data_IF_582852287201
#
_entry.id   IF_582852287201
#
_cell.length_a   1.000
_cell.length_b   1.000
_cell.length_c   1.000
_cell.angle_alpha   90.00
_cell.angle_beta   90.00
_cell.angle_gamma   90.00
#
_symmetry.space_group_name_H-M   'P 1'
#
loop_
_entity.id
_entity.type
_entity.pdbx_description
1 polymer ?
#
# COMPACT_ATOMS: atom_id res chain seq x y z
N UNK A 1 39.93 2.06 11.80
CA UNK A 1 38.46 1.78 12.20
C UNK A 1 37.42 2.58 11.91
N UNK A 2 36.84 3.62 12.15
CA UNK A 2 35.96 4.44 11.38
C UNK A 2 35.54 4.29 10.32
N UNK A 3 36.14 4.05 9.16
CA UNK A 3 36.22 4.16 7.90
C UNK A 3 35.12 2.90 7.55
N UNK A 4 34.91 1.53 8.00
CA UNK A 4 34.25 0.17 7.94
C UNK A 4 33.13 0.67 8.89
N UNK A 5 33.22 1.05 9.50
CA UNK A 5 31.47 1.81 10.83
C UNK A 5 30.47 2.08 9.73
N UNK A 6 30.80 3.44 9.25
CA UNK A 6 29.79 4.24 7.89
C UNK A 6 29.77 3.17 7.08
N UNK A 7 30.47 2.31 6.78
CA UNK A 7 29.97 1.51 5.77
C UNK A 7 28.93 0.34 5.43
N UNK A 8 29.20 0.09 6.95
CA UNK A 8 28.12 -0.98 7.80
C UNK A 8 26.48 -0.31 7.82
N UNK A 9 26.59 0.82 8.04
CA UNK A 9 25.45 1.65 8.50
C UNK A 9 24.44 1.80 6.96
N UNK A 10 24.89 2.25 5.98
CA UNK A 10 24.48 2.64 4.95
C UNK A 10 23.54 1.28 4.40
N UNK A 11 23.94 -0.05 4.81
CA UNK A 11 23.64 -1.17 4.34
C UNK A 11 22.09 -0.99 4.88
N UNK A 12 21.65 -0.77 6.37
CA UNK A 12 20.74 -0.79 7.02
C UNK A 12 19.24 -0.15 6.33
N UNK A 13 19.53 0.96 5.37
CA UNK A 13 18.76 2.01 5.13
C UNK A 13 17.63 1.12 4.35
N UNK A 14 18.06 0.43 3.31
CA UNK A 14 17.40 -0.52 2.33
C UNK A 14 16.26 -1.53 2.31
N UNK A 15 16.13 -1.67 3.90
CA UNK A 15 15.02 -2.73 4.23
C UNK A 15 13.99 -2.44 5.01
N UNK A 16 13.60 -0.91 5.13
CA UNK A 16 12.97 -0.29 5.46
C UNK A 16 11.74 -0.63 4.16
N UNK A 17 11.11 -1.51 4.65
CA UNK A 17 10.05 -2.18 3.21
C UNK A 17 9.28 -1.09 2.69
N UNK A 18 9.02 -1.70 1.29
CA UNK A 18 8.24 -1.63 0.04
C UNK A 18 7.38 -2.40 0.10
N UNK A 19 7.26 -2.95 1.38
CA UNK A 19 5.95 -3.76 1.36
C UNK A 19 4.74 -2.86 2.18
N UNK A 20 4.32 -2.05 1.75
CA UNK A 20 3.24 -1.30 1.80
C UNK A 20 2.17 -2.25 2.67
N UNK A 21 1.73 -1.87 4.08
CA UNK A 21 0.89 -2.41 4.92
C UNK A 21 -0.43 -3.24 4.12
N UNK A 22 -0.76 -2.18 2.90
CA UNK A 22 -1.40 -2.58 2.14
C UNK A 22 -1.61 -4.00 1.44
N UNK A 23 -0.13 -4.65 0.94
CA UNK A 23 -0.20 -5.90 -0.11
C UNK A 23 -0.46 -6.88 1.16
N UNK A 24 -0.28 -7.03 2.61
CA UNK A 24 -0.55 -7.70 3.76
C UNK A 24 -1.84 -8.08 3.90
N UNK A 25 -2.98 -7.18 3.36
CA UNK A 25 -4.09 -7.01 3.61
C UNK A 25 -4.72 -8.94 3.11
N UNK A 26 -6.27 -8.85 3.44
CA UNK A 26 -6.42 -10.05 2.82
C UNK A 26 -7.93 -9.41 1.60
N UNK A 27 -8.06 -9.97 0.83
CA UNK A 27 -9.01 -9.63 -0.08
C UNK A 27 -10.05 -8.94 0.34
N UNK A 28 -11.08 -9.59 1.52
CA UNK A 28 -11.87 -9.10 1.61
C UNK A 28 -11.89 -7.75 2.66
N UNK A 29 -10.42 -7.33 3.35
CA UNK A 29 -10.27 -6.63 3.68
C UNK A 29 -10.38 -5.02 3.15
N UNK A 30 -9.49 -5.61 1.92
CA UNK A 30 -9.05 -4.93 1.04
C UNK A 30 -10.53 -3.89 0.17
N UNK A 31 -10.89 -5.06 0.24
CA UNK A 31 -12.47 -4.59 -0.63
C UNK A 31 -13.16 -3.59 0.34
N UNK A 32 -13.55 -4.26 1.87
CA UNK A 32 -14.03 -3.20 2.63
C UNK A 32 -13.20 -1.71 3.12
N UNK A 33 -12.29 -2.21 3.08
CA UNK A 33 -11.58 -0.77 3.22
C UNK A 33 -11.58 0.09 2.03
N UNK A 34 -11.39 -0.32 0.81
CA UNK A 34 -11.68 0.42 -0.16
C UNK A 34 -12.99 0.95 -0.76
N UNK A 35 -13.89 0.55 -0.31
CA UNK A 35 -15.53 0.80 0.06
C UNK A 35 -15.90 1.90 0.81
N UNK A 36 -14.80 2.04 1.43
CA UNK A 36 -15.44 3.12 2.94
C UNK A 36 -14.45 4.42 2.15
N UNK A 37 -13.51 4.28 1.92
CA UNK A 37 -13.00 5.48 1.02
C UNK A 37 -13.56 5.82 -0.35
N UNK A 38 -14.32 5.03 -0.75
CA UNK A 38 -15.33 5.40 -1.82
C UNK A 38 -17.04 6.29 -1.36
N UNK A 39 -17.00 5.41 -0.45
CA UNK A 39 -18.05 5.84 0.41
C UNK A 39 -18.22 7.28 0.99
N UNK A 40 -17.29 7.57 1.66
CA UNK A 40 -16.95 8.36 2.95
C UNK A 40 -16.29 9.86 2.21
N UNK A 41 -15.72 9.31 0.89
CA UNK A 41 -14.84 10.65 0.29
C UNK A 41 -13.82 11.60 1.07
N UNK A 42 -12.52 11.19 1.80
CA UNK A 42 -12.16 11.58 2.73
C UNK A 42 -11.39 13.02 2.13
N UNK A 43 -11.18 13.95 2.24
CA UNK A 43 -10.44 15.57 1.88
C UNK A 43 -9.06 15.65 2.39
N UNK A 44 -9.15 14.91 3.74
CA UNK A 44 -7.35 14.83 4.41
C UNK A 44 -6.52 14.39 3.57
N UNK A 45 -5.36 14.82 3.17
CA UNK A 45 -4.48 14.50 2.19
C UNK A 45 -3.82 13.36 2.69
N UNK A 46 -3.80 12.94 3.93
CA UNK A 46 -2.86 11.25 4.49
C UNK A 46 -4.12 10.27 4.16
N UNK A 47 -5.44 10.70 4.19
CA UNK A 47 -6.23 9.86 4.17
C UNK A 47 -6.54 9.70 2.60
N UNK A 48 -6.93 10.42 1.80
CA UNK A 48 -6.97 10.80 0.48
C UNK A 48 -5.57 9.54 -0.29
N UNK A 49 -4.73 9.95 0.59
CA UNK A 49 -3.17 9.13 0.09
C UNK A 49 -3.58 7.83 -0.14
N UNK A 50 -3.66 7.25 1.65
CA UNK A 50 -4.45 5.91 1.55
C UNK A 50 -5.21 5.42 0.94
N UNK A 51 -6.23 6.02 0.63
CA UNK A 51 -7.73 5.24 -0.43
C UNK A 51 -6.60 5.46 -1.98
N UNK A 52 -5.77 5.96 -2.42
CA UNK A 52 -4.97 6.03 -3.42
C UNK A 52 -4.43 4.82 -3.20
N UNK A 53 -3.32 3.92 -2.40
CA UNK A 53 -2.89 3.32 -2.50
C UNK A 53 -3.48 1.85 -2.12
N UNK A 54 -5.14 2.10 -1.54
CA UNK A 54 -6.03 0.91 -1.53
C UNK A 54 -6.53 0.60 -3.40
N UNK A 55 -6.73 1.67 -4.02
CA UNK A 55 -7.18 2.05 -5.24
C UNK A 55 -6.16 1.27 -5.96
N UNK A 56 -4.72 1.45 -5.49
CA UNK A 56 -3.30 0.73 -6.26
C UNK A 56 -3.23 -0.67 -6.37
N UNK A 57 -3.21 -1.18 -5.23
CA UNK A 57 -3.51 -2.44 -4.69
C UNK A 57 -4.19 -3.25 -5.31
N UNK A 58 -5.37 -2.80 -4.85
CA UNK A 58 -7.16 -3.38 -5.83
C UNK A 58 -6.71 -3.92 -7.39
N UNK A 59 -6.25 -2.65 -8.22
CA UNK A 59 -6.25 -2.83 -9.64
C UNK A 59 -5.24 -3.61 -9.81
N UNK A 60 -3.84 -3.77 -9.03
CA UNK A 60 -2.53 -4.74 -9.43
C UNK A 60 -3.01 -6.35 -9.11
N UNK A 61 -4.01 -6.27 -8.31
CA UNK A 61 -4.50 -7.88 -7.86
C UNK A 61 -5.76 -7.78 -9.34
N UNK A 62 -6.34 -7.11 -9.76
CA UNK A 62 -7.26 -7.24 -10.63
C UNK A 62 -6.19 -7.77 -11.75
N UNK A 63 -5.27 -6.95 -11.68
CA UNK A 63 -4.46 -7.25 -13.47
C UNK A 63 -3.74 -8.42 -13.10
N UNK A 64 -3.25 -8.98 -11.93
CA UNK A 64 -2.63 -10.00 -11.37
C UNK A 64 -3.92 -11.11 -11.55
N UNK A 65 -4.64 -11.29 -10.80
CA UNK A 65 -5.92 -12.32 -10.98
C UNK A 65 -6.96 -12.71 -12.01
N UNK A 66 -6.83 -11.93 -12.32
CA UNK A 66 -8.06 -11.79 -13.59
C UNK A 66 -9.59 -11.85 -13.32
N UNK A 67 -9.73 -12.05 -11.83
CA UNK A 67 -11.10 -12.26 -11.28
C UNK A 67 -11.64 -11.18 -10.02
N UNK A 68 -10.38 -10.61 -9.73
CA UNK A 68 -10.46 -9.70 -8.90
C UNK A 68 -10.81 -8.35 -8.86
N UNK A 69 -12.50 -8.37 -8.51
CA UNK A 69 -13.09 -7.34 -9.05
C UNK A 69 -13.13 -6.07 -7.46
N UNK A 70 -12.72 -4.41 -8.16
CA UNK A 70 -12.41 -3.13 -7.73
C UNK A 70 -13.47 -2.45 -7.99
N UNK A 71 -14.12 -1.84 -6.58
CA UNK A 71 -15.76 -1.21 -6.82
C UNK A 71 -15.12 0.00 -7.27
N UNK A 72 -16.40 0.38 -8.38
CA UNK A 72 -16.38 1.88 -8.88
C UNK A 72 -17.43 2.24 -8.82
N UNK A 73 -17.29 3.94 -8.48
CA UNK A 73 -18.42 4.90 -8.05
C UNK A 73 -19.44 4.94 -9.30
#
# INVERSE_FOLDING_TARGET
MSKWILMALSVGLVACGSDSAIKGLGDFELAERYGQCLDRKPTAPGKAQACENLRRECERRKEELGSYICRKY
#
